data_IF_009247876400
#
_entry.id   IF_009247876400
#
_cell.length_a   1.000
_cell.length_b   1.000
_cell.length_c   1.000
_cell.angle_alpha   90.00
_cell.angle_beta   90.00
_cell.angle_gamma   90.00
#
_symmetry.space_group_name_H-M   'P 1'
#
loop_
_entity.id
_entity.type
_entity.pdbx_description
1 polymer ?
#
# COMPACT_ATOMS: atom_id res chain seq x y z
N UNK A 1 22.72 -3.25 -16.59
CA UNK A 1 21.91 -2.76 -15.98
C UNK A 1 21.80 -0.98 -16.02
N UNK A 2 23.13 -0.22 -15.87
CA UNK A 2 23.31 1.06 -15.90
C UNK A 2 22.68 1.50 -17.44
N UNK A 3 23.50 0.78 -18.72
CA UNK A 3 23.39 1.46 -19.70
C UNK A 3 21.60 1.90 -20.13
N UNK A 4 20.98 0.58 -19.44
CA UNK A 4 19.31 0.71 -19.76
C UNK A 4 18.88 1.99 -19.19
N UNK A 5 19.07 2.14 -18.10
CA UNK A 5 18.78 3.59 -17.13
C UNK A 5 19.27 4.39 -17.85
N UNK A 6 20.70 4.73 -18.37
CA UNK A 6 20.69 6.01 -18.89
C UNK A 6 19.78 6.25 -20.16
N UNK A 7 19.86 4.95 -20.86
CA UNK A 7 18.97 5.39 -22.55
C UNK A 7 17.75 5.32 -21.97
N UNK A 8 16.88 4.82 -21.09
CA UNK A 8 15.61 5.81 -20.80
C UNK A 8 15.58 6.86 -20.43
N UNK A 9 16.38 7.03 -20.09
CA UNK A 9 16.47 8.52 -19.06
C UNK A 9 16.56 9.41 -20.17
N UNK A 10 17.59 9.19 -21.11
CA UNK A 10 17.87 10.46 -22.35
C UNK A 10 16.51 10.38 -23.19
N UNK A 11 16.12 8.88 -23.67
CA UNK A 11 14.94 9.08 -24.19
C UNK A 11 13.26 9.62 -23.67
N UNK A 12 13.47 9.55 -22.39
CA UNK A 12 12.21 10.15 -21.48
C UNK A 12 12.20 11.44 -21.63
N UNK A 13 13.60 12.62 -21.77
CA UNK A 13 14.33 13.81 -21.50
C UNK A 13 13.41 14.18 -22.78
N UNK A 14 14.26 13.43 -24.14
CA UNK A 14 14.01 13.81 -25.25
C UNK A 14 12.63 13.97 -25.66
N UNK A 15 11.72 12.75 -25.10
CA UNK A 15 10.13 13.11 -25.63
C UNK A 15 9.49 13.66 -24.94
N UNK A 16 10.11 14.52 -23.47
CA UNK A 16 9.63 15.27 -22.62
C UNK A 16 9.48 16.69 -23.75
N UNK A 17 11.02 16.79 -24.39
CA UNK A 17 11.37 18.05 -24.91
C UNK A 17 10.27 18.35 -26.27
N UNK A 18 10.50 17.41 -26.95
CA UNK A 18 9.97 16.98 -28.29
C UNK A 18 8.45 17.01 -28.39
N UNK A 19 7.54 16.84 -27.31
CA UNK A 19 6.18 17.27 -26.57
C UNK A 19 6.33 18.70 -26.29
N UNK A 20 7.16 18.89 -25.21
CA UNK A 20 6.71 20.26 -24.99
C UNK A 20 6.89 21.66 -25.95
N UNK A 21 8.10 21.00 -27.01
CA UNK A 21 8.39 22.44 -27.68
C UNK A 21 8.37 21.74 -29.29
N UNK A 22 8.14 20.91 -30.18
CA UNK A 22 8.06 20.52 -31.44
C UNK A 22 6.71 19.96 -31.69
N UNK A 23 5.93 19.63 -30.43
CA UNK A 23 4.72 18.87 -31.19
C UNK A 23 3.76 20.46 -30.57
N UNK A 24 2.82 20.02 -31.93
CA UNK A 24 1.75 21.53 -31.92
C UNK A 24 0.82 20.95 -30.75
N UNK A 25 0.53 21.87 -29.96
CA UNK A 25 -0.84 21.53 -29.49
C UNK A 25 -1.87 21.15 -29.85
N UNK A 26 -2.15 19.85 -29.62
CA UNK A 26 -3.80 19.34 -30.08
C UNK A 26 -5.16 19.73 -29.31
N UNK A 27 -5.96 20.00 -30.64
CA UNK A 27 -7.33 20.78 -30.35
C UNK A 27 -7.57 20.34 -29.48
N UNK A 28 -8.31 21.55 -28.77
CA UNK A 28 -8.59 21.26 -27.39
C UNK A 28 -7.52 20.95 -25.63
N UNK A 29 -6.35 20.89 -26.01
CA UNK A 29 -5.23 21.24 -25.03
C UNK A 29 -4.97 22.10 -24.49
N UNK A 30 -4.93 22.61 -23.65
CA UNK A 30 -3.92 24.02 -23.19
C UNK A 30 -2.06 24.12 -23.32
N UNK A 31 -1.82 24.41 -23.44
CA UNK A 31 -0.05 24.63 -23.91
C UNK A 31 0.28 24.50 -22.37
N UNK A 32 -0.19 24.70 -21.29
CA UNK A 32 0.21 24.44 -19.80
C UNK A 32 -0.22 22.27 -19.68
N UNK A 33 -1.75 22.25 -20.35
CA UNK A 33 -1.45 20.92 -20.15
C UNK A 33 -0.63 20.00 -20.95
N UNK A 34 0.09 20.60 -22.04
CA UNK A 34 1.11 20.33 -22.79
C UNK A 34 2.66 20.08 -21.83
N UNK A 35 2.50 20.66 -21.29
CA UNK A 35 3.73 20.50 -20.31
C UNK A 35 3.83 19.77 -19.18
N UNK A 36 2.39 19.69 -19.01
CA UNK A 36 1.87 18.86 -17.73
C UNK A 36 1.66 17.14 -18.18
N UNK A 37 1.58 16.80 -19.72
CA UNK A 37 1.47 16.08 -20.72
C UNK A 37 3.05 15.56 -20.59
N UNK A 38 3.67 16.15 -21.01
CA UNK A 38 5.21 16.05 -21.49
C UNK A 38 5.83 15.73 -20.30
N UNK A 39 5.69 16.28 -18.92
CA UNK A 39 6.48 16.14 -18.03
C UNK A 39 6.21 14.88 -16.97
N UNK A 40 4.71 14.24 -17.28
CA UNK A 40 3.67 13.18 -17.00
C UNK A 40 4.84 12.15 -17.65
N UNK A 41 4.92 11.88 -18.87
CA UNK A 41 5.32 10.85 -19.65
C UNK A 41 6.80 10.49 -19.43
N UNK A 42 7.89 11.44 -19.13
CA UNK A 42 9.26 11.84 -18.87
C UNK A 42 9.08 10.93 -17.54
N UNK A 43 8.21 11.67 -16.25
CA UNK A 43 8.20 10.87 -15.22
C UNK A 43 7.53 9.60 -14.98
N UNK A 44 6.78 8.76 -16.07
CA UNK A 44 6.68 7.72 -16.12
C UNK A 44 7.71 6.79 -16.87
N UNK A 45 8.52 7.53 -17.46
CA UNK A 45 9.62 6.79 -18.42
C UNK A 45 10.46 6.46 -16.40
N UNK A 46 10.75 7.81 -16.34
CA UNK A 46 11.66 7.19 -15.20
C UNK A 46 11.62 6.57 -13.90
N UNK A 47 10.52 6.59 -13.75
CA UNK A 47 9.41 5.68 -12.34
C UNK A 47 9.42 4.33 -12.86
N UNK A 48 9.20 3.37 -14.64
CA UNK A 48 8.87 2.47 -14.78
C UNK A 48 10.61 1.93 -15.06
N UNK A 49 11.82 2.44 -15.68
CA UNK A 49 12.83 2.15 -15.46
C UNK A 49 14.30 2.32 -14.14
N UNK A 50 13.30 3.05 -13.01
CA UNK A 50 14.21 3.19 -12.48
C UNK A 50 15.56 4.20 -12.18
N UNK A 51 15.18 5.54 -13.11
CA UNK A 51 16.08 6.23 -13.75
C UNK A 51 17.11 6.68 -12.79
N UNK A 52 16.15 7.76 -11.82
CA UNK A 52 16.59 8.45 -10.49
C UNK A 52 15.76 7.72 -9.02
N UNK A 53 16.18 7.94 -8.31
CA UNK A 53 15.31 7.77 -7.33
C UNK A 53 14.05 8.44 -7.31
N UNK A 54 12.66 7.60 -7.41
CA UNK A 54 11.10 8.15 -7.62
C UNK A 54 10.57 9.76 -6.76
N UNK A 55 11.05 9.73 -5.60
CA UNK A 55 10.95 11.14 -5.31
C UNK A 55 11.64 12.21 -5.61
N UNK A 56 12.58 11.96 -6.32
CA UNK A 56 13.37 13.24 -7.48
C UNK A 56 12.67 13.16 -8.26
N UNK A 57 12.64 12.19 -9.36
CA UNK A 57 11.69 12.17 -10.07
C UNK A 57 10.34 13.22 -9.93
N UNK A 58 9.47 12.99 -8.98
CA UNK A 58 8.52 13.72 -8.48
C UNK A 58 8.75 15.02 -7.86
N UNK A 59 9.97 15.76 -7.60
CA UNK A 59 10.37 16.74 -7.71
C UNK A 59 10.88 17.50 -9.00
N UNK A 60 11.53 17.13 -9.08
CA UNK A 60 11.44 17.35 -11.17
C UNK A 60 10.57 17.61 -11.48
N UNK A 61 9.40 16.49 -11.47
CA UNK A 61 8.37 16.52 -12.38
C UNK A 61 7.30 18.29 -11.68
N UNK A 62 6.89 18.59 -10.43
CA UNK A 62 6.30 19.23 -9.89
C UNK A 62 7.40 20.83 -10.05
N UNK A 63 8.60 20.65 -10.19
CA UNK A 63 9.53 22.11 -10.58
C UNK A 63 9.55 22.20 -11.54
N UNK A 64 9.34 21.82 -12.86
CA UNK A 64 9.46 21.59 -14.51
C UNK A 64 8.08 22.25 -15.16
N UNK A 65 6.95 21.86 -13.96
CA UNK A 65 5.32 23.04 -14.37
C UNK A 65 5.02 24.45 -13.59
N UNK A 66 6.49 24.72 -12.93
CA UNK A 66 6.39 25.82 -12.47
C UNK A 66 7.75 26.84 -13.43
N UNK A 67 8.61 26.21 -13.59
CA UNK A 67 9.77 26.82 -14.44
C UNK A 67 9.17 26.69 -16.05
N UNK A 68 8.45 25.95 -16.19
CA UNK A 68 7.88 26.08 -17.47
C UNK A 68 6.85 26.92 -17.82
N UNK A 69 5.98 27.76 -16.38
CA UNK A 69 4.99 28.16 -16.36
C UNK A 69 3.55 27.49 -16.59
N UNK A 70 3.45 25.92 -16.40
CA UNK A 70 2.07 25.07 -16.41
C UNK A 70 1.41 25.62 -15.23
N UNK A 71 2.39 25.66 -13.97
CA UNK A 71 0.98 26.09 -13.01
C UNK A 71 1.66 26.90 -11.93
N UNK A 72 1.47 27.79 -11.13
CA UNK A 72 1.73 28.55 -9.73
C UNK A 72 2.81 27.64 -9.02
N UNK A 73 3.53 27.93 -8.23
CA UNK A 73 4.36 27.43 -7.30
C UNK A 73 3.39 26.63 -6.09
N UNK A 74 2.30 27.46 -5.78
CA UNK A 74 1.80 27.05 -5.01
C UNK A 74 0.70 26.17 -5.21
N UNK A 75 0.23 26.06 -6.20
CA UNK A 75 -0.72 24.84 -7.10
C UNK A 75 0.30 23.49 -7.42
N UNK A 76 1.34 23.34 -7.10
CA UNK A 76 2.20 22.54 -7.71
C UNK A 76 2.68 22.24 -5.85
N UNK A 77 2.83 22.23 -5.03
CA UNK A 77 3.46 22.13 -3.98
C UNK A 77 1.57 22.28 -2.81
N UNK A 78 0.95 22.67 -3.18
CA UNK A 78 0.29 22.40 -2.22
C UNK A 78 -0.05 21.45 -1.11
N UNK A 79 -0.14 19.95 -1.97
CA UNK A 79 0.05 18.86 -1.39
C UNK A 79 0.61 18.75 0.46
N UNK A 80 1.97 19.82 0.33
CA UNK A 80 2.38 19.42 1.61
C UNK A 80 1.74 19.83 2.94
N UNK A 81 0.45 21.19 2.17
CA UNK A 81 0.03 21.51 3.67
C UNK A 81 -1.19 20.82 3.73
N UNK A 82 -1.14 19.79 3.48
CA UNK A 82 -2.62 19.21 3.51
C UNK A 82 -2.14 18.14 4.59
N UNK A 83 -3.78 17.76 5.22
CA UNK A 83 -4.16 16.73 6.18
C UNK A 83 -3.61 15.15 6.12
N UNK A 84 -3.68 14.95 4.75
CA UNK A 84 -3.54 13.90 4.14
C UNK A 84 -2.24 13.58 4.39
N UNK A 85 -0.72 14.57 3.80
CA UNK A 85 0.63 15.01 4.11
C UNK A 85 0.86 14.63 5.46
N UNK A 86 0.42 15.12 6.72
CA UNK A 86 0.66 14.77 7.67
C UNK A 86 0.19 13.76 8.57
N UNK A 87 -1.04 13.29 7.99
CA UNK A 87 -0.91 12.01 8.69
C UNK A 87 -0.37 10.80 8.10
N UNK A 88 0.44 10.84 6.87
CA UNK A 88 1.29 10.02 6.66
C UNK A 88 2.56 9.57 7.03
N UNK A 89 3.33 11.34 7.89
CA UNK A 89 4.09 11.43 8.64
C UNK A 89 4.23 10.97 10.34
N UNK A 90 2.21 11.27 10.78
CA UNK A 90 2.43 11.20 12.08
C UNK A 90 2.53 9.49 12.03
N UNK A 91 1.66 9.08 11.33
CA UNK A 91 1.33 7.84 10.65
C UNK A 91 3.38 6.40 10.87
N UNK A 92 3.81 7.08 10.05
CA UNK A 92 5.00 6.20 10.04
C UNK A 92 6.14 7.01 11.01
N UNK A 93 5.77 7.82 11.98
CA UNK A 93 6.21 7.73 13.14
C UNK A 93 6.41 7.12 14.54
N UNK A 94 4.75 6.88 14.33
CA UNK A 94 3.77 5.58 15.20
C UNK A 94 4.26 4.48 14.92
N UNK A 95 4.53 3.91 13.65
CA UNK A 95 5.04 2.74 13.08
C UNK A 95 6.36 3.11 13.44
N UNK A 96 7.16 3.35 13.33
CA UNK A 96 8.96 3.79 13.72
C UNK A 96 9.14 3.23 15.44
N UNK A 97 7.99 3.99 16.15
CA UNK A 97 8.42 4.41 17.61
C UNK A 97 7.82 2.26 17.80
N UNK A 98 6.92 1.75 17.17
CA UNK A 98 6.39 0.10 17.21
C UNK A 98 7.61 -0.70 17.15
N UNK A 99 8.44 -0.40 16.22
CA UNK A 99 9.29 -0.95 15.43
C UNK A 99 10.26 -0.96 15.89
N UNK A 100 10.75 0.35 16.65
CA UNK A 100 12.05 0.42 17.69
C UNK A 100 11.98 -0.40 18.68
N UNK A 101 10.80 -0.41 19.44
CA UNK A 101 10.50 -0.49 20.71
C UNK A 101 10.23 -2.44 20.77
N UNK A 102 10.30 -3.03 19.59
CA UNK A 102 10.09 -4.32 19.72
C UNK A 102 8.70 -4.50 19.99
N UNK A 103 7.84 -4.33 20.23
CA UNK A 103 6.17 -3.78 20.39
C UNK A 103 5.50 -5.06 19.65
N UNK A 104 5.42 -5.21 18.08
CA UNK A 104 5.31 -5.57 17.21
C UNK A 104 5.56 -7.02 17.38
N UNK A 105 6.83 -7.46 17.21
CA UNK A 105 7.20 -8.96 17.46
C UNK A 105 6.96 -9.38 19.28
N UNK A 106 6.27 -8.50 19.94
CA UNK A 106 5.70 -9.05 20.96
C UNK A 106 4.43 -9.49 20.91
N UNK A 107 3.85 -8.38 20.73
CA UNK A 107 1.94 -9.08 20.13
C UNK A 107 2.32 -10.21 19.17
N UNK A 108 2.94 -10.01 18.21
CA UNK A 108 2.62 -11.02 17.32
C UNK A 108 2.78 -12.57 17.87
N UNK A 109 4.28 -12.98 18.43
CA UNK A 109 4.52 -13.89 19.35
C UNK A 109 3.34 -14.33 20.72
N UNK A 110 2.78 -12.80 20.69
CA UNK A 110 1.66 -13.39 22.07
C UNK A 110 0.74 -14.10 21.31
N UNK A 111 0.07 -13.45 20.03
CA UNK A 111 -1.15 -14.03 19.64
C UNK A 111 -0.57 -15.51 18.83
N UNK A 112 0.81 -15.39 18.30
CA UNK A 112 0.71 -17.07 18.13
C UNK A 112 0.80 -18.02 19.38
N UNK A 113 0.87 -17.81 20.77
CA UNK A 113 0.64 -18.85 21.98
C UNK A 113 -0.51 -19.16 21.68
N UNK A 114 -2.16 -18.61 21.58
CA UNK A 114 -2.81 -19.06 21.63
C UNK A 114 -3.69 -19.63 20.43
N UNK A 115 -2.85 -20.07 19.54
CA UNK A 115 -2.58 -21.56 18.61
C UNK A 115 -1.96 -22.88 18.59
N UNK A 116 -2.60 -23.54 17.98
CA UNK A 116 -2.04 -25.15 17.94
C UNK A 116 -0.63 -24.95 17.07
N UNK A 117 0.30 -25.67 17.87
CA UNK A 117 1.73 -25.38 16.91
C UNK A 117 1.96 -26.61 15.76
N UNK A 118 1.49 -25.92 14.99
CA UNK A 118 0.75 -27.35 13.83
C UNK A 118 0.54 -26.21 12.65
N UNK A 119 0.91 -26.79 11.34
CA UNK A 119 0.48 -26.09 10.27
C UNK A 119 -0.29 -24.98 9.69
N UNK A 120 -1.68 -25.78 10.07
CA UNK A 120 -3.29 -24.83 10.47
C UNK A 120 -3.39 -23.93 11.23
N UNK A 121 -2.87 -24.31 12.42
CA UNK A 121 -2.62 -23.40 13.54
C UNK A 121 -2.04 -22.26 13.68
N UNK A 122 -0.48 -22.54 12.86
CA UNK A 122 0.34 -21.32 12.63
C UNK A 122 0.09 -20.26 11.40
N UNK A 123 -0.29 -20.95 10.77
CA UNK A 123 -1.24 -20.75 9.58
C UNK A 123 -2.22 -19.32 9.95
N UNK A 124 -3.46 -19.87 10.66
CA UNK A 124 -4.45 -18.51 11.33
C UNK A 124 -3.80 -18.18 12.50
N UNK A 125 -2.63 -18.24 13.25
CA UNK A 125 -1.91 -17.55 14.36
C UNK A 125 -1.41 -16.00 13.33
N UNK A 126 -0.51 -16.46 12.10
CA UNK A 126 0.28 -15.57 10.92
C UNK A 126 -0.83 -14.55 10.69
N UNK A 127 -2.05 -15.08 10.26
CA UNK A 127 -3.04 -14.52 9.89
C UNK A 127 -3.37 -13.16 10.81
N UNK A 128 -4.35 -14.04 11.84
CA UNK A 128 -4.93 -13.08 12.96
C UNK A 128 -3.56 -11.97 13.47
N UNK A 129 -2.46 -12.30 13.73
CA UNK A 129 -1.52 -12.06 14.61
C UNK A 129 -1.30 -10.27 13.23
N UNK A 130 -1.05 -10.54 11.84
CA UNK A 130 -0.82 -9.95 11.30
C UNK A 130 -1.86 -8.20 10.74
N UNK A 131 -3.08 -9.53 10.69
CA UNK A 131 -4.26 -8.30 10.55
C UNK A 131 -4.61 -7.67 11.79
N UNK A 132 -3.88 -7.91 13.30
CA UNK A 132 -4.43 -6.79 14.29
C UNK A 132 -3.07 -6.07 14.45
N UNK A 133 -1.70 -6.61 13.83
CA UNK A 133 -0.91 -5.63 13.86
C UNK A 133 -0.76 -4.27 12.61
N UNK A 134 -1.62 -4.51 11.47
CA UNK A 134 -2.04 -3.67 10.27
C UNK A 134 -1.90 -2.41 10.05
N UNK A 135 -3.09 -2.32 11.42
CA UNK A 135 -3.50 -0.95 11.35
C UNK A 135 -2.37 -0.21 12.47
N UNK A 136 -1.71 -0.60 12.91
CA UNK A 136 -0.45 0.17 14.30
C UNK A 136 1.11 0.65 13.13
N UNK A 137 0.88 0.39 11.66
CA UNK A 137 2.21 0.63 11.07
C UNK A 137 1.86 0.76 9.44
N UNK A 138 1.93 1.81 9.25
CA UNK A 138 1.73 1.89 7.71
C UNK A 138 2.75 1.84 6.72
N UNK A 139 3.50 0.71 6.70
CA UNK A 139 4.47 0.13 5.86
C UNK A 139 4.61 -1.13 5.95
N UNK A 140 4.55 -1.65 4.79
CA UNK A 140 4.40 -3.12 4.97
C UNK A 140 6.03 -3.76 5.14
N UNK A 141 7.04 -3.03 4.59
CA UNK A 141 8.12 -3.39 4.43
C UNK A 141 8.97 -4.07 6.11
N UNK A 142 8.88 -3.12 7.11
CA UNK A 142 9.07 -3.85 8.44
C UNK A 142 8.24 -5.04 8.55
N UNK A 143 6.87 -5.15 8.36
CA UNK A 143 5.94 -5.75 8.74
C UNK A 143 6.36 -7.32 7.74
N UNK A 144 6.43 -7.22 7.23
CA UNK A 144 7.26 -8.61 6.48
C UNK A 144 8.61 -9.02 6.45
N UNK A 145 9.74 -7.78 6.85
CA UNK A 145 10.71 -8.09 7.37
C UNK A 145 10.96 -8.63 8.84
N UNK A 146 9.95 -8.44 9.77
CA UNK A 146 9.95 -9.42 10.93
C UNK A 146 8.85 -10.66 10.68
N UNK A 147 8.00 -10.48 10.00
CA UNK A 147 6.99 -11.76 10.12
C UNK A 147 7.87 -13.19 9.43
N UNK A 148 8.57 -13.08 8.54
CA UNK A 148 9.25 -13.74 7.40
C UNK A 148 10.35 -15.04 8.37
N UNK A 149 11.09 -14.02 9.52
CA UNK A 149 12.02 -14.52 10.37
C UNK A 149 11.24 -15.87 11.19
N UNK A 150 10.15 -15.05 11.57
CA UNK A 150 9.51 -15.62 12.53
C UNK A 150 8.51 -17.04 12.06
N UNK A 151 7.88 -16.69 10.75
CA UNK A 151 7.96 -18.11 9.67
C UNK A 151 8.82 -18.92 9.89
N UNK A 152 10.11 -18.49 9.91
CA UNK A 152 10.79 -19.28 9.10
C UNK A 152 11.58 -20.29 10.70
N UNK A 153 11.43 -20.05 11.43
CA UNK A 153 11.75 -20.13 12.89
C UNK A 153 10.72 -21.29 13.23
N UNK A 154 8.93 -20.68 13.19
CA UNK A 154 8.38 -21.87 13.11
C UNK A 154 8.68 -23.42 12.28
N UNK A 155 9.04 -22.89 10.97
CA UNK A 155 8.57 -24.01 9.94
C UNK A 155 10.08 -25.06 10.48
N UNK A 156 11.30 -24.20 10.85
CA UNK A 156 12.29 -25.09 11.48
C UNK A 156 11.74 -25.64 12.53
N UNK A 157 11.10 -25.61 13.58
CA UNK A 157 10.62 -25.97 15.13
C UNK A 157 9.69 -27.32 14.38
N UNK A 158 8.85 -27.52 13.15
CA UNK A 158 7.31 -27.79 12.24
C UNK A 158 9.16 -29.18 11.83
N UNK A 159 9.81 -28.82 11.73
CA UNK A 159 10.63 -29.76 10.73
C UNK A 159 10.56 -29.93 9.46
N UNK A 160 10.15 -28.93 8.92
CA UNK A 160 9.79 -28.50 7.34
C UNK A 160 10.80 -28.54 6.81
N UNK A 161 11.08 -29.16 5.88
CA UNK A 161 12.58 -28.35 4.42
C UNK A 161 12.58 -27.40 3.77
N UNK A 162 13.57 -26.29 3.65
CA UNK A 162 13.39 -25.47 2.87
C UNK A 162 12.54 -25.56 1.40
N UNK A 163 11.95 -24.57 0.88
CA UNK A 163 10.92 -24.56 -0.47
C UNK A 163 10.14 -26.28 -0.27
N UNK A 164 9.86 -26.57 0.31
CA UNK A 164 8.75 -27.35 0.97
C UNK A 164 7.51 -26.92 1.14
N UNK A 165 6.29 -27.90 1.16
CA UNK A 165 5.06 -27.17 1.64
C UNK A 165 5.11 -26.53 2.56
N UNK A 166 5.12 -27.13 3.58
CA UNK A 166 4.91 -26.55 4.67
C UNK A 166 5.58 -25.05 4.94
N UNK A 167 7.10 -25.36 5.28
CA UNK A 167 7.89 -23.80 4.69
C UNK A 167 7.46 -22.94 3.61
N UNK A 168 6.84 -23.07 2.54
CA UNK A 168 6.28 -22.54 2.10
C UNK A 168 4.90 -21.33 1.70
N UNK A 169 4.13 -22.72 3.03
CA UNK A 169 2.65 -22.40 3.47
C UNK A 169 2.73 -21.17 4.34
N UNK A 170 3.87 -21.33 5.20
CA UNK A 170 3.86 -20.50 6.45
C UNK A 170 4.51 -19.52 5.76
N UNK A 171 5.37 -19.25 5.31
CA UNK A 171 6.25 -18.08 4.61
C UNK A 171 5.41 -17.15 3.57
N UNK A 172 4.28 -18.08 3.30
CA UNK A 172 3.36 -17.20 2.46
C UNK A 172 1.90 -16.71 3.71
N UNK A 173 1.87 -17.37 4.30
CA UNK A 173 0.88 -16.75 5.65
C UNK A 173 1.39 -15.91 6.17
N UNK A 174 2.69 -15.35 6.71
CA UNK A 174 3.01 -14.67 6.93
C UNK A 174 2.42 -13.18 6.17
N UNK A 175 2.96 -13.71 4.94
CA UNK A 175 3.22 -12.42 3.84
C UNK A 175 1.63 -11.98 3.75
N UNK A 176 0.84 -13.08 3.74
CA UNK A 176 -1.23 -12.83 3.55
C UNK A 176 -1.60 -11.89 4.97
N UNK A 177 -1.00 -12.34 6.11
CA UNK A 177 -1.48 -11.80 7.54
C UNK A 177 -0.47 -10.37 7.63
N UNK A 178 0.72 -10.15 7.41
CA UNK A 178 0.78 -9.05 7.68
C UNK A 178 1.15 -7.97 6.22
N UNK A 179 1.41 -8.56 5.03
CA UNK A 179 1.22 -7.40 3.87
C UNK A 179 0.27 -7.65 3.43
N UNK A 180 -0.99 -8.38 3.27
CA UNK A 180 -2.03 -8.79 2.57
C UNK A 180 -3.34 -7.95 3.10
N UNK A 181 -3.53 -7.93 4.11
CA UNK A 181 -4.34 -7.67 5.50
C UNK A 181 -4.33 -6.10 5.61
N UNK A 182 -3.26 -5.15 5.41
CA UNK A 182 -3.30 -3.96 4.95
C UNK A 182 -3.65 -3.19 4.93
N UNK A 183 -4.47 -3.86 3.81
CA UNK A 183 -5.37 -3.21 2.69
C UNK A 183 -6.66 -3.17 3.24
N UNK A 184 -7.17 -3.40 4.19
CA UNK A 184 -7.77 -3.25 5.39
C UNK A 184 -8.30 -2.27 6.16
N UNK A 185 -6.82 -1.72 6.55
CA UNK A 185 -7.08 -0.44 7.00
C UNK A 185 -6.40 1.01 6.34
N UNK A 186 -6.98 1.51 6.30
CA UNK A 186 -6.82 3.14 5.77
C UNK A 186 -5.36 3.77 6.56
N UNK A 187 -4.95 3.41 7.84
CA UNK A 187 -3.34 3.76 8.16
C UNK A 187 -2.65 2.35 8.42
N UNK A 188 -2.92 1.42 7.93
CA UNK A 188 -1.82 0.20 7.84
C UNK A 188 -0.81 0.70 6.46
N UNK A 189 -0.81 1.37 5.77
CA UNK A 189 -0.10 1.52 4.36
C UNK A 189 -0.04 2.92 3.98
N UNK A 190 1.04 3.78 3.56
CA UNK A 190 1.57 4.55 3.23
C UNK A 190 0.38 5.25 1.64
N UNK A 191 0.51 4.11 0.26
CA UNK A 191 0.13 3.65 -0.48
C UNK A 191 -1.45 4.37 -0.24
N UNK A 192 -2.63 3.76 0.61
CA UNK A 192 -3.66 3.79 0.71
C UNK A 192 -4.07 5.61 0.97
N UNK A 193 -3.32 5.84 1.86
CA UNK A 193 -3.27 7.31 1.62
C UNK A 193 -2.60 8.50 0.17
N UNK A 194 -2.00 7.75 -0.44
CA UNK A 194 -1.48 8.09 -1.65
C UNK A 194 -2.76 8.24 -2.71
N UNK A 195 -3.36 6.97 -2.63
CA UNK A 195 -4.49 6.53 -3.62
C UNK A 195 -5.67 8.08 -3.35
N UNK A 196 -6.35 7.37 -1.69
CA UNK A 196 -7.06 8.29 -1.45
C UNK A 196 -6.98 9.72 -1.30
N UNK A 197 -5.46 10.32 -1.41
CA UNK A 197 -5.06 11.86 -1.95
C UNK A 197 -5.09 12.20 -3.22
N UNK A 198 -5.58 11.32 -4.67
CA UNK A 198 -5.33 11.28 -5.65
C UNK A 198 -7.00 11.43 -6.22
N UNK A 199 -8.08 11.43 -5.22
CA UNK A 199 -8.92 11.74 -5.38
C UNK A 199 -9.64 12.69 -5.40
N UNK A 200 -11.06 13.58 -5.86
CA UNK A 200 -11.47 14.66 -5.14
C UNK A 200 -11.88 14.73 -3.88
N UNK A 201 -12.02 15.97 -3.37
CA UNK A 201 -12.32 16.25 -1.84
C UNK A 201 -13.24 15.21 -1.42
N UNK A 202 -14.34 15.63 -2.13
CA UNK A 202 -15.52 14.83 -1.97
C UNK A 202 -15.24 13.54 -1.39
N UNK A 203 -15.10 12.74 -2.47
CA UNK A 203 -14.36 10.95 -2.30
C UNK A 203 -13.55 11.24 -1.30
N UNK A 204 -12.28 12.01 -0.66
CA UNK A 204 -11.50 12.01 0.16
C UNK A 204 -12.21 11.69 1.43
N UNK A 205 -13.25 12.73 1.75
CA UNK A 205 -14.16 13.07 2.77
C UNK A 205 -14.79 11.98 2.83
N UNK A 206 -15.20 10.89 1.96
CA UNK A 206 -15.40 9.57 2.40
C UNK A 206 -14.70 8.88 3.17
N UNK A 207 -13.92 8.63 2.60
CA UNK A 207 -12.67 7.83 3.71
C UNK A 207 -11.87 8.15 4.11
N UNK A 208 -13.07 8.72 5.38
CA UNK A 208 -12.57 8.63 6.86
C UNK A 208 -11.63 6.86 7.15
N UNK A 209 -11.07 6.74 8.99
CA UNK A 209 -10.44 5.71 8.66
C UNK A 209 -11.79 4.77 8.99
N UNK A 210 -13.02 5.15 9.81
CA UNK A 210 -14.16 4.21 10.14
C UNK A 210 -14.71 3.45 8.48
N UNK A 211 -14.87 4.67 7.98
CA UNK A 211 -15.66 4.30 6.65
C UNK A 211 -14.76 3.25 5.79
N UNK A 212 -13.43 3.64 5.24
CA UNK A 212 -12.47 2.79 5.22
C UNK A 212 -12.57 1.30 5.27
N UNK A 213 -12.90 0.84 6.80
CA UNK A 213 -13.08 -0.22 7.45
C UNK A 213 -13.99 -0.89 7.01
N UNK A 214 -15.11 -0.07 7.31
CA UNK A 214 -16.27 -0.47 6.76
C UNK A 214 -16.78 -1.23 5.26
N UNK A 215 -16.35 0.05 4.29
CA UNK A 215 -16.21 -0.53 2.81
C UNK A 215 -14.90 -1.97 2.70
N UNK A 216 -14.36 -2.54 3.74
CA UNK A 216 -12.93 -3.51 3.29
C UNK A 216 -13.74 -4.25 4.00
N UNK A 217 -14.90 -4.01 5.13
CA UNK A 217 -14.96 -5.87 6.12
C UNK A 217 -15.30 -7.02 5.03
N UNK A 218 -16.47 -6.78 4.02
CA UNK A 218 -16.18 -8.05 3.23
C UNK A 218 -15.49 -8.81 2.42
N UNK A 219 -14.64 -7.90 2.22
CA UNK A 219 -13.40 -8.19 1.24
C UNK A 219 -12.27 -8.53 2.59
N UNK A 220 -11.78 -8.01 3.38
CA UNK A 220 -11.23 -8.82 4.76
C UNK A 220 -11.73 -9.78 4.77
N UNK A 221 -13.04 -10.28 5.26
CA UNK A 221 -13.51 -11.67 5.66
C UNK A 221 -13.06 -12.87 4.73
N UNK A 222 -13.43 -12.75 3.45
CA UNK A 222 -13.22 -13.61 2.06
C UNK A 222 -11.41 -13.31 1.65
N UNK A 223 -10.51 -12.41 2.07
CA UNK A 223 -9.00 -12.53 1.94
C UNK A 223 -8.54 -13.68 3.49
N UNK A 224 -9.26 -13.19 4.61
CA UNK A 224 -8.90 -14.23 5.99
C UNK A 224 -8.95 -15.59 5.84
N UNK A 225 -10.59 -16.09 5.68
CA UNK A 225 -11.13 -17.02 5.34
C UNK A 225 -10.79 -18.01 3.73
N UNK A 226 -10.42 -17.15 3.22
CA UNK A 226 -10.67 -17.61 1.73
C UNK A 226 -9.02 -17.97 1.48
N UNK A 227 -8.18 -16.81 1.73
CA UNK A 227 -6.63 -17.01 1.87
C UNK A 227 -6.34 -18.14 2.60
N UNK A 228 -6.68 -18.17 3.93
CA UNK A 228 -6.34 -19.27 4.86
C UNK A 228 -6.65 -21.20 4.20
N UNK A 229 -7.77 -21.40 3.86
CA UNK A 229 -8.31 -22.74 3.02
C UNK A 229 -7.33 -22.65 1.66
N UNK A 230 -6.97 -21.59 0.83
CA UNK A 230 -6.47 -21.38 0.31
C UNK A 230 -4.88 -22.42 0.22
N UNK A 231 -4.20 -21.48 1.76
CA UNK A 231 -3.01 -21.79 1.94
C UNK A 231 -2.85 -23.17 2.62
N UNK A 232 -3.49 -23.58 3.25
CA UNK A 232 -4.14 -25.14 4.01
C UNK A 232 -4.26 -25.80 3.08
N UNK A 233 -4.92 -26.00 1.73
CA UNK A 233 -5.36 -26.57 0.88
C UNK A 233 -3.88 -27.05 -0.19
N UNK A 234 -3.56 -25.52 -0.58
CA UNK A 234 -2.34 -25.60 -1.41
C UNK A 234 -1.08 -26.31 -1.07
N UNK A 235 -0.37 -26.34 0.42
CA UNK A 235 0.36 -26.24 0.86
C UNK A 235 0.24 -26.98 2.46
N UNK A 236 -0.18 -27.89 2.13
CA UNK A 236 -0.18 -28.71 3.73
C UNK A 236 0.56 -30.06 3.25
N UNK A 237 1.65 -29.73 4.53
CA UNK A 237 2.39 -31.09 4.58
C UNK A 237 2.01 -32.08 4.83
N UNK A 238 3.04 -32.78 4.17
CA UNK A 238 2.23 -34.54 4.54
C UNK A 238 2.49 -34.68 6.09
N UNK A 239 3.37 -34.17 6.71
CA UNK A 239 3.21 -35.10 7.87
C UNK A 239 2.92 -33.28 8.60
N UNK A 240 1.84 -33.20 9.39
CA UNK A 240 1.40 -32.13 9.93
C UNK A 240 1.40 -32.51 11.72
N UNK A 241 2.18 -33.47 12.14
CA UNK A 241 2.34 -33.12 13.51
C UNK A 241 2.63 -32.11 14.33
N UNK A 242 1.28 -31.92 15.69
CA UNK A 242 1.81 -31.00 16.34
C UNK A 242 2.84 -30.94 17.29
N UNK A 243 3.73 -30.01 17.12
CA UNK A 243 5.15 -29.77 18.37
C UNK A 243 4.97 -29.40 19.40
N UNK A 244 6.05 -29.30 20.73
CA UNK A 244 5.82 -28.40 21.58
C UNK A 244 5.63 -27.19 21.22
N UNK A 245 4.67 -25.97 22.09
CA UNK A 245 4.99 -24.75 21.97
C UNK A 245 5.72 -24.19 22.51
N UNK A 246 6.64 -25.14 23.10
CA UNK A 246 8.02 -24.54 23.55
C UNK A 246 8.58 -23.60 23.14
N UNK A 247 8.69 -23.90 21.76
CA UNK A 247 9.31 -22.88 20.76
C UNK A 247 9.17 -21.42 21.00
N UNK A 248 7.91 -21.48 20.74
CA UNK A 248 7.15 -20.03 20.80
C UNK A 248 7.24 -19.20 21.79
N UNK A 249 6.94 -20.22 22.88
CA UNK A 249 6.82 -19.50 24.49
C UNK A 249 8.14 -18.93 25.11
N UNK A 250 9.70 -19.80 24.23
CA UNK A 250 10.86 -19.54 24.17
C UNK A 250 11.27 -18.24 24.14
N UNK A 251 10.63 -18.00 22.43
CA UNK A 251 10.86 -16.39 22.05
C UNK A 251 10.13 -15.80 22.81
N UNK A 252 8.97 -15.64 22.96
CA UNK A 252 8.29 -14.46 23.89
C UNK A 252 8.99 -14.62 25.02
N UNK A 253 9.63 -15.32 26.27
CA UNK A 253 10.21 -15.51 27.11
C UNK A 253 11.75 -14.82 27.28
N UNK A 254 12.47 -14.65 26.34
CA UNK A 254 13.71 -14.13 25.94
C UNK A 254 13.40 -12.53 25.49
N UNK A 255 12.62 -11.96 25.09
CA UNK A 255 12.05 -10.48 25.31
C UNK A 255 11.87 -10.04 26.69
N UNK A 256 11.61 -11.18 27.42
CA UNK A 256 11.18 -10.45 28.74
C UNK A 256 10.13 -9.78 29.16
N UNK A 257 9.98 -8.98 30.47
CA UNK A 257 8.80 -7.90 30.59
C UNK A 257 8.27 -7.45 29.60
N UNK A 258 7.19 -6.42 29.49
CA UNK A 258 7.05 -5.35 28.72
C UNK A 258 8.21 -4.06 29.34
N UNK A 259 8.47 -3.52 28.15
CA UNK A 259 9.66 -2.16 28.37
C UNK A 259 8.73 -0.75 28.95
N UNK A 260 9.39 0.06 29.52
CA UNK A 260 8.12 1.36 29.53
C UNK A 260 8.23 1.47 28.76
N UNK A 261 9.07 1.79 27.11
CA UNK A 261 9.17 1.87 26.13
C UNK A 261 7.71 1.30 24.77
N UNK A 262 7.68 0.19 25.10
CA UNK A 262 6.87 -0.69 24.74
C UNK A 262 5.36 -0.11 24.90
N UNK A 263 5.14 -0.41 26.51
CA UNK A 263 3.70 0.07 27.25
C UNK A 263 3.64 1.80 26.54
N UNK A 264 4.24 2.74 26.80
CA UNK A 264 4.01 3.94 26.32
C UNK A 264 3.85 4.26 24.75
N UNK A 265 4.58 3.14 24.00
CA UNK A 265 3.75 2.78 22.21
C UNK A 265 2.75 2.20 22.28
N UNK A 266 2.51 1.33 22.95
CA UNK A 266 1.26 0.53 23.17
C UNK A 266 -0.12 1.79 23.41
N UNK A 267 0.29 2.13 24.42
CA UNK A 267 -1.01 2.85 24.97
C UNK A 267 -1.11 3.72 23.84
N UNK A 268 0.28 4.95 23.52
CA UNK A 268 -0.33 6.19 22.22
C UNK A 268 -0.97 5.29 21.20
N UNK A 269 -0.17 4.78 20.57
CA UNK A 269 -1.17 4.22 19.55
C UNK A 269 -2.50 3.21 19.83
N UNK A 270 -3.03 3.02 20.86
CA UNK A 270 -4.02 2.49 21.10
C UNK A 270 -4.66 3.59 20.78
N UNK A 271 -5.03 4.80 21.52
CA UNK A 271 -5.10 6.43 21.84
C UNK A 271 -5.43 6.58 20.38
N UNK A 272 -4.29 6.23 19.46
CA UNK A 272 -4.49 7.20 18.11
C UNK A 272 -5.41 6.23 17.36
N UNK A 273 -5.55 5.12 17.48
CA UNK A 273 -6.69 4.15 16.56
C UNK A 273 -8.02 4.61 17.49
N UNK A 274 -7.94 4.70 18.49
CA UNK A 274 -9.51 4.86 19.45
C UNK A 274 -9.56 5.97 18.70
N UNK A 275 -9.48 7.23 18.61
CA UNK A 275 -9.36 8.58 17.86
C UNK A 275 -9.99 8.41 16.49
N UNK A 276 -9.20 7.76 15.62
CA UNK A 276 -9.06 7.75 14.41
C UNK A 276 -10.69 6.72 14.18
N UNK A 277 -11.20 5.66 14.94
CA UNK A 277 -12.09 5.13 15.23
C UNK A 277 -13.58 5.98 15.12
N UNK A 278 -12.91 7.10 15.79
CA UNK A 278 -13.96 7.93 16.58
C UNK A 278 -13.77 9.59 15.32
N UNK A 279 -13.11 9.64 14.61
CA UNK A 279 -12.97 10.62 14.20
C UNK A 279 -13.77 11.60 13.66
N UNK A 280 -15.56 11.15 13.07
CA UNK A 280 -16.56 11.59 13.00
C UNK A 280 -17.08 11.44 13.96
N UNK A 281 -16.83 11.51 15.12
CA UNK A 281 -17.96 11.81 16.55
C UNK A 281 -16.88 13.30 17.52
N UNK A 282 -15.73 12.66 17.20
CA UNK A 282 -15.14 13.84 18.32
C UNK A 282 -14.71 15.06 17.02
N UNK A 283 -14.67 15.33 15.53
CA UNK A 283 -14.62 16.14 14.50
C UNK A 283 -13.06 16.44 14.68
N UNK A 284 -12.40 15.44 15.52
CA UNK A 284 -10.69 15.51 15.34
C UNK A 284 -10.18 15.01 14.15
N UNK A 285 -9.24 15.71 12.88
CA UNK A 285 -8.49 15.05 12.04
C UNK A 285 -8.18 13.76 12.62
N UNK A 286 -7.90 12.96 11.70
CA UNK A 286 -6.75 11.53 12.25
C UNK A 286 -4.97 12.11 12.06
N UNK A 287 -4.97 13.18 11.35
CA UNK A 287 -3.81 13.57 11.51
C UNK A 287 -3.10 14.31 12.54
N UNK A 288 -4.04 15.06 13.09
CA UNK A 288 -3.59 15.72 14.83
C UNK A 288 -3.54 14.60 15.82
N UNK A 289 -4.30 13.66 15.62
CA UNK A 289 -3.95 12.76 16.52
C UNK A 289 -2.61 11.82 16.47
N UNK A 290 -2.09 11.58 14.71
CA UNK A 290 -0.94 11.18 14.46
C UNK A 290 0.22 11.73 14.96
N UNK A 291 0.31 13.02 14.96
CA UNK A 291 1.52 14.40 15.46
C UNK A 291 1.24 14.69 16.70
N UNK A 292 0.14 14.67 17.56
CA UNK A 292 0.39 14.39 18.83
C UNK A 292 0.77 12.96 19.55
N UNK A 293 0.47 12.12 19.32
CA UNK A 293 1.06 10.80 19.27
C UNK A 293 2.62 10.81 19.25
N UNK A 294 3.20 11.20 18.17
CA UNK A 294 4.57 11.42 17.46
C UNK A 294 5.05 12.13 19.07
N UNK A 295 4.87 13.32 18.88
CA UNK A 295 5.13 14.58 19.62
C UNK A 295 5.42 13.97 21.07
N UNK A 296 4.06 12.76 21.94
CA UNK A 296 4.45 12.48 23.23
C UNK A 296 5.53 11.24 22.99
N UNK A 297 5.34 10.71 22.23
CA UNK A 297 6.64 9.69 22.30
C UNK A 297 7.95 10.30 22.13
N UNK A 298 8.27 11.17 21.11
CA UNK A 298 9.40 11.99 21.59
C UNK A 298 9.67 12.71 23.12
N UNK A 299 8.48 13.43 23.42
CA UNK A 299 8.53 14.73 25.11
C UNK A 299 9.40 12.70 25.42
N UNK A 300 8.42 11.57 25.29
CA UNK A 300 8.77 10.77 26.60
C UNK A 300 10.30 10.10 25.98
N UNK A 301 10.85 10.42 24.89
CA UNK A 301 12.25 9.74 25.15
C UNK A 301 12.00 8.02 24.22
N UNK A 302 11.11 8.05 23.86
CA UNK A 302 10.90 6.59 22.74
C UNK A 302 11.54 6.60 21.19
N UNK A 303 11.21 7.70 20.88
CA UNK A 303 11.77 8.45 19.86
C UNK A 303 12.77 9.64 20.05
N UNK A 304 13.72 9.19 19.42
CA UNK A 304 14.87 10.27 19.31
C UNK A 304 15.06 11.23 18.19
N UNK A 305 15.27 12.27 17.98
CA UNK A 305 15.76 12.76 17.08
C UNK A 305 15.92 12.05 15.63
N UNK A 306 17.27 11.87 16.12
CA UNK A 306 17.95 10.55 15.33
C UNK A 306 16.99 8.97 14.34
N UNK A 307 16.21 8.60 15.07
CA UNK A 307 15.22 8.20 14.49
C UNK A 307 13.76 8.63 13.99
N UNK A 308 13.84 9.77 14.28
CA UNK A 308 12.63 10.69 13.32
C UNK A 308 13.68 10.73 11.59
N UNK A 309 14.57 11.14 12.11
CA UNK A 309 15.65 11.36 10.51
C UNK A 309 16.03 9.81 9.69
N UNK A 310 16.03 8.91 10.60
CA UNK A 310 16.34 7.29 10.06
C UNK A 310 15.77 6.78 10.13
N UNK A 311 14.80 6.47 10.40
CA UNK A 311 13.41 5.44 10.87
C UNK A 311 12.70 5.75 9.67
N UNK A 312 12.03 7.26 9.41
CA UNK A 312 11.18 7.52 8.79
C UNK A 312 11.41 7.34 7.12
N UNK A 313 10.87 7.09 6.26
CA UNK A 313 10.65 6.81 4.94
C UNK A 313 10.61 8.39 3.99
N UNK A 314 11.48 8.73 4.18
CA UNK A 314 11.45 10.23 4.18
C UNK A 314 11.22 10.42 2.47
N UNK A 315 11.68 9.47 1.65
CA UNK A 315 11.73 8.97 0.00
C UNK A 315 10.33 8.76 -0.06
N UNK A 316 10.01 7.98 1.01
CA UNK A 316 8.01 7.91 0.41
C UNK A 316 7.39 9.00 0.95
N UNK A 317 7.59 9.96 1.43
CA UNK A 317 6.86 10.99 1.86
C UNK A 317 6.40 11.77 0.35
N UNK A 318 8.13 12.45 0.73
CA UNK A 318 8.06 13.45 -0.46
C UNK A 318 7.55 12.61 -1.91
N UNK A 319 7.69 11.58 -2.41
CA UNK A 319 7.13 10.85 -3.27
C UNK A 319 5.49 10.94 -3.24
N UNK A 320 4.94 10.28 -2.15
CA UNK A 320 3.23 10.70 -2.24
C UNK A 320 3.28 12.13 -2.42
N UNK A 321 3.71 12.94 -1.50
CA UNK A 321 3.34 14.15 -1.86
C UNK A 321 3.56 14.57 -3.39
N UNK A 322 4.46 14.47 -3.84
CA UNK A 322 4.83 14.78 -5.49
C UNK A 322 3.62 14.15 -6.55
N UNK A 323 3.50 13.13 -6.00
CA UNK A 323 2.34 12.28 -6.53
C UNK A 323 0.68 12.68 -6.49
N UNK A 324 0.21 12.76 -5.38
CA UNK A 324 -0.70 13.71 -4.97
C UNK A 324 -0.85 14.99 -5.24
N UNK A 325 0.21 15.53 -5.66
CA UNK A 325 -0.40 17.30 -6.20
C UNK A 325 -0.88 17.19 -7.94
N UNK A 326 -0.76 15.43 -8.69
CA UNK A 326 -0.94 15.54 -9.87
C UNK A 326 -2.75 15.71 -9.97
N UNK A 327 -3.62 15.78 -9.32
CA UNK A 327 -4.90 15.56 -9.36
C UNK A 327 -5.21 16.89 -9.54
N UNK A 328 -4.51 17.96 -9.11
CA UNK A 328 -4.74 19.27 -8.98
C UNK A 328 -4.22 19.61 -10.13
N UNK A 329 -3.24 19.62 -10.54
CA UNK A 329 -2.62 20.06 -11.34
C UNK A 329 -3.11 19.89 -13.01
N UNK A 330 -3.18 18.63 -13.26
CA UNK A 330 -3.84 18.35 -14.16
C UNK A 330 -5.58 19.26 -14.24
N UNK A 331 -5.70 19.15 -13.52
CA UNK A 331 -7.37 19.99 -13.68
C UNK A 331 -6.82 21.53 -13.58
N UNK A 332 -6.13 21.74 -13.42
CA UNK A 332 -5.72 23.32 -13.08
C UNK A 332 -5.22 23.41 -14.85
N UNK A 333 -4.19 22.66 -15.29
CA UNK A 333 -3.27 22.95 -16.61
C UNK A 333 -5.09 22.37 -17.54
N UNK A 334 -6.15 21.91 -17.45
CA UNK A 334 -6.90 21.08 -18.68
C UNK A 334 -6.87 20.12 -19.02
N UNK A 335 -5.63 19.44 -18.58
CA UNK A 335 -5.65 18.36 -19.17
C UNK A 335 -6.21 17.29 -19.12
N UNK A 336 -7.32 17.18 -17.68
CA UNK A 336 -8.01 16.25 -17.66
C UNK A 336 -9.45 16.36 -18.32
N UNK A 337 -9.97 17.60 -18.70
CA UNK A 337 -10.95 17.58 -19.82
C UNK A 337 -10.64 17.12 -20.92
N UNK A 338 -9.02 17.15 -21.75
CA UNK A 338 -8.77 16.88 -22.60
C UNK A 338 -8.76 15.45 -23.00
N UNK A 339 -7.79 14.96 -21.75
CA UNK A 339 -8.15 13.05 -21.69
C UNK A 339 -9.31 12.41 -22.06
N UNK A 340 -10.00 13.09 -21.00
CA UNK A 340 -11.67 12.56 -21.16
C UNK A 340 -11.98 12.56 -22.64
N UNK A 341 -12.01 13.70 -23.34
CA UNK A 341 -12.88 13.36 -24.81
C UNK A 341 -12.06 12.20 -25.88
N UNK A 342 -10.69 11.91 -25.37
CA UNK A 342 -10.13 10.82 -25.76
C UNK A 342 -9.97 9.25 -25.95
N UNK A 343 -10.35 9.59 -24.22
CA UNK A 343 -10.31 8.05 -23.94
C UNK A 343 -11.81 7.31 -23.69
N UNK A 344 -12.93 8.05 -23.06
CA UNK A 344 -14.42 8.22 -22.98
C UNK A 344 -14.65 7.02 -24.08
N UNK A 345 -14.59 6.41 -25.03
CA UNK A 345 -14.87 5.32 -25.94
C UNK A 345 -14.74 4.21 -25.57
N UNK A 346 -13.29 4.26 -24.73
CA UNK A 346 -12.08 2.98 -24.20
C UNK A 346 -12.83 2.83 -22.47
N UNK A 347 -13.14 3.74 -21.70
CA UNK A 347 -12.74 3.91 -20.25
C UNK A 347 -14.42 4.06 -19.59
N UNK A 348 -15.77 4.15 -20.82
CA UNK A 348 -16.73 4.90 -20.33
C UNK A 348 -17.35 3.30 -20.28
N UNK A 349 -17.51 2.55 -20.90
CA UNK A 349 -17.88 1.03 -20.59
C UNK A 349 -17.39 0.06 -19.14
N UNK A 350 -16.42 0.42 -18.54
CA UNK A 350 -15.93 0.27 -17.75
C UNK A 350 -16.11 0.51 -16.47
N UNK A 351 -16.65 1.89 -16.30
CA UNK A 351 -16.62 2.84 -15.18
C UNK A 351 -17.92 3.23 -15.07
N UNK A 352 -19.07 3.30 -16.08
CA UNK A 352 -20.76 2.91 -16.06
C UNK A 352 -21.40 2.06 -15.44
N UNK A 353 -20.80 0.79 -15.10
CA UNK A 353 -21.13 -0.23 -13.92
C UNK A 353 -20.13 -0.59 -12.94
N UNK A 354 -20.50 -0.08 -11.96
CA UNK A 354 -19.76 -0.60 -10.88
C UNK A 354 -19.43 -2.22 -11.12
N UNK A 355 -20.12 -3.28 -11.40
CA UNK A 355 -19.62 -5.00 -11.26
C UNK A 355 -18.99 -5.33 -12.45
N UNK A 356 -18.75 -4.17 -13.57
CA UNK A 356 -17.53 -4.65 -14.48
C UNK A 356 -16.44 -3.92 -13.97
N UNK A 357 -16.67 -2.58 -13.09
CA UNK A 357 -15.11 -2.29 -12.61
C UNK A 357 -14.37 -2.80 -11.90
N UNK A 358 -15.11 -3.96 -11.30
CA UNK A 358 -14.32 -4.56 -10.15
C UNK A 358 -13.99 -5.71 -10.62
N UNK A 359 -14.52 -5.67 -11.67
CA UNK A 359 -13.75 -7.01 -12.63
C UNK A 359 -12.72 -7.10 -13.11
N UNK A 360 -12.93 -5.67 -14.39
CA UNK A 360 -11.94 -5.21 -15.53
C UNK A 360 -10.83 -4.30 -14.71
N UNK A 361 -11.01 -3.70 -13.69
CA UNK A 361 -9.96 -2.59 -13.59
C UNK A 361 -8.69 -3.73 -12.44
N UNK A 362 -9.41 -4.62 -11.57
CA UNK A 362 -7.95 -4.84 -11.21
C UNK A 362 -7.81 -6.06 -12.19
N UNK A 363 -8.34 -6.44 -13.57
CA UNK A 363 -7.28 -7.43 -14.19
C UNK A 363 -6.09 -6.68 -15.33
N UNK A 364 -7.22 -5.60 -15.64
CA UNK A 364 -5.78 -4.05 -15.83
C UNK A 364 -5.22 -3.82 -15.53
N UNK A 365 -5.08 -3.71 -13.91
CA UNK A 365 -3.66 -3.58 -13.04
C UNK A 365 -3.17 -4.80 -13.17
N UNK A 366 -3.51 -5.83 -12.85
CA UNK A 366 -2.59 -7.29 -12.84
C UNK A 366 -1.46 -7.31 -14.26
N UNK A 367 -2.16 -7.24 -15.49
CA UNK A 367 -1.10 -6.80 -16.35
C UNK A 367 -0.48 -6.19 -16.18
N UNK A 368 -0.62 -4.32 -15.88
CA UNK A 368 0.40 -3.11 -15.89
C UNK A 368 0.99 -3.73 -14.67
N UNK A 369 1.14 -4.37 -13.80
CA UNK A 369 2.26 -5.08 -12.99
C UNK A 369 3.15 -5.74 -13.55
N UNK A 370 3.24 -6.56 -14.82
CA UNK A 370 3.88 -7.02 -15.26
C UNK A 370 4.93 -5.76 -16.04
N UNK A 371 4.78 -5.13 -16.38
CA UNK A 371 5.41 -3.28 -16.69
C UNK A 371 6.00 -2.92 -15.67
N UNK A 372 4.89 -2.14 -14.78
CA UNK A 372 5.13 -1.36 -13.95
C UNK A 372 5.46 -1.72 -12.15
N UNK A 373 6.92 -1.89 -11.70
CA UNK A 373 7.11 -2.78 -10.29
C UNK A 373 6.65 -2.15 -9.13
N UNK A 374 6.77 -1.09 -9.06
CA UNK A 374 6.12 -0.05 -8.52
C UNK A 374 4.67 -0.44 -7.60
N UNK A 375 4.17 -0.19 -6.46
CA UNK A 375 3.08 -0.48 -6.32
C UNK A 375 2.53 0.96 -5.98
N UNK A 376 2.95 1.64 -5.51
CA UNK A 376 2.54 3.66 -5.98
C UNK A 376 2.73 4.09 -7.17
N UNK A 377 3.48 3.49 -7.90
CA UNK A 377 3.45 3.77 -9.20
C UNK A 377 2.38 3.33 -9.93
N UNK A 378 2.23 1.82 -9.90
CA UNK A 378 0.88 1.64 -10.92
C UNK A 378 -0.37 2.00 -10.84
N UNK A 379 -0.29 1.95 -9.04
CA UNK A 379 -2.16 2.83 -8.26
C UNK A 379 -2.21 4.14 -9.04
N UNK A 380 -1.13 4.89 -8.82
CA UNK A 380 -0.87 6.72 -9.31
C UNK A 380 -0.98 6.83 -10.76
N UNK A 381 -0.41 5.34 -11.83
CA UNK A 381 -1.09 5.59 -13.28
C UNK A 381 -2.24 5.11 -13.23
N UNK A 382 -2.91 4.63 -13.23
CA UNK A 382 -4.44 4.27 -13.03
C UNK A 382 -5.05 5.03 -12.51
N UNK A 383 -5.09 5.58 -10.79
CA UNK A 383 -5.93 6.78 -10.69
C UNK A 383 -6.04 7.81 -11.73
N UNK A 384 -4.67 8.05 -11.84
CA UNK A 384 -4.34 9.34 -13.04
C UNK A 384 -5.26 9.27 -14.41
N UNK A 385 -5.27 8.24 -14.83
CA UNK A 385 -5.85 7.49 -16.01
C UNK A 385 -7.21 7.75 -15.78
N UNK A 386 -8.30 7.49 -14.83
CA UNK A 386 -9.68 7.37 -14.18
C UNK A 386 -9.66 9.04 -13.87
N UNK A 387 -9.01 10.20 -13.60
CA UNK A 387 -9.20 11.46 -13.10
C UNK A 387 -9.91 11.85 -13.72
N UNK A 388 -10.17 12.02 -15.40
CA UNK A 388 -11.22 12.61 -16.06
C UNK A 388 -12.44 11.92 -16.01
N UNK A 389 -12.61 11.17 -15.36
CA UNK A 389 -13.91 10.47 -15.53
C UNK A 389 -14.80 10.49 -14.25
N UNK A 390 -13.89 10.57 -13.21
CA UNK A 390 -14.44 10.46 -11.92
C UNK A 390 -16.02 11.63 -11.68
N UNK A 391 -16.34 12.99 -12.64
CA UNK A 391 -17.63 13.10 -12.43
C UNK A 391 -18.40 12.51 -12.93
N UNK A 392 -18.50 11.76 -14.12
CA UNK A 392 -19.00 11.16 -14.79
C UNK A 392 -19.95 9.10 -14.18
N UNK A 393 -18.60 8.73 -13.42
CA UNK A 393 -19.26 7.47 -12.77
C UNK A 393 -20.27 8.02 -12.23
N UNK A 394 -21.09 6.12 -12.19
CA UNK A 394 -22.21 6.13 -11.26
C UNK A 394 -22.25 6.30 -9.98
N UNK A 395 -21.05 6.08 -9.34
CA UNK A 395 -20.57 5.37 -8.04
C UNK A 395 -19.57 6.58 -7.69
N UNK A 396 -19.13 6.52 -6.31
CA UNK A 396 -18.17 7.23 -5.73
C UNK A 396 -16.40 7.00 -6.28
N UNK A 397 -15.77 7.95 -6.71
CA UNK A 397 -14.31 7.65 -7.41
C UNK A 397 -13.57 6.97 -5.54
N UNK A 398 -14.25 7.12 -4.48
CA UNK A 398 -13.99 6.54 -3.56
C UNK A 398 -13.54 5.03 -3.43
N UNK A 399 -14.38 4.19 -4.22
CA UNK A 399 -14.92 2.88 -4.54
C UNK A 399 -13.41 2.24 -5.40
N UNK A 400 -12.52 3.39 -6.07
CA UNK A 400 -11.48 3.27 -7.32
C UNK A 400 -10.08 3.03 -5.96
N UNK A 401 -9.99 4.06 -5.45
CA UNK A 401 -9.08 3.89 -4.39
C UNK A 401 -8.90 2.62 -3.66
N UNK A 402 -9.97 1.96 -3.48
CA UNK A 402 -10.31 0.82 -2.95
C UNK A 402 -9.93 -0.35 -3.81
N UNK A 403 -10.31 -0.33 -4.99
CA UNK A 403 -9.80 -1.00 -6.01
C UNK A 403 -8.56 -1.37 -6.57
N UNK A 404 -7.63 -0.30 -6.53
CA UNK A 404 -6.38 -0.06 -6.94
C UNK A 404 -5.18 -0.31 -5.83
N UNK A 405 -5.59 -0.21 -4.49
CA UNK A 405 -5.13 -0.63 -3.19
C UNK A 405 -5.10 -1.86 -3.17
N UNK A 406 -5.86 -2.59 -3.49
CA UNK A 406 -6.01 -4.14 -3.36
C UNK A 406 -5.46 -4.73 -4.26
N UNK A 407 -5.50 -4.17 -5.45
CA UNK A 407 -5.60 -5.19 -6.35
C UNK A 407 -3.86 -4.92 -7.21
N UNK A 408 -3.20 -3.64 -6.72
CA UNK A 408 -1.54 -4.00 -6.88
C UNK A 408 -0.78 -4.56 -6.30
N UNK A 409 -1.28 -5.59 -5.64
CA UNK A 409 -0.64 -6.17 -4.43
C UNK A 409 -0.41 -7.40 -4.84
N UNK A 410 -0.26 -7.86 -6.08
CA UNK A 410 0.13 -9.05 -6.70
C UNK A 410 1.37 -9.60 -7.02
N UNK A 411 1.97 -10.91 -7.03
CA UNK A 411 3.67 -11.62 -6.65
C UNK A 411 3.66 -12.32 -7.59
N UNK A 412 3.08 -12.93 -8.68
CA UNK A 412 3.26 -13.77 -9.80
C UNK A 412 4.94 -14.06 -10.12
N UNK A 413 5.43 -12.89 -10.37
CA UNK A 413 6.96 -13.12 -10.57
C UNK A 413 7.46 -12.01 -9.01
N UNK A 414 8.56 -12.65 -7.91
CA UNK A 414 9.07 -12.14 -6.93
C UNK A 414 9.22 -10.74 -7.56
N UNK A 415 9.71 -10.01 -8.24
CA UNK A 415 10.15 -8.79 -8.98
C UNK A 415 9.19 -7.74 -8.82
N UNK A 416 7.66 -8.50 -8.88
CA UNK A 416 6.56 -7.64 -8.83
C UNK A 416 6.11 -6.99 -8.01
N UNK A 417 6.78 -7.27 -6.39
CA UNK A 417 6.49 -6.61 -4.97
C UNK A 417 7.82 -6.15 -4.26
N UNK A 418 8.20 -5.30 -4.01
CA UNK A 418 9.08 -4.56 -3.09
C UNK A 418 8.92 -5.59 -1.71
N UNK A 419 7.79 -5.30 -1.22
CA UNK A 419 7.71 -5.68 0.22
C UNK A 419 7.93 -7.41 0.46
N UNK A 420 7.69 -7.92 -0.83
CA UNK A 420 7.68 -9.37 -0.85
C UNK A 420 8.93 -9.79 -1.05
N UNK A 421 10.10 -8.91 -1.40
CA UNK A 421 11.42 -9.19 -1.94
C UNK A 421 12.00 -8.84 -0.34
N UNK A 422 11.46 -7.52 -0.09
CA UNK A 422 12.37 -7.84 1.62
C UNK A 422 12.20 -9.01 2.69
N UNK A 423 10.93 -9.66 2.22
CA UNK A 423 10.17 -10.55 3.28
C UNK A 423 11.16 -12.01 2.75
N UNK A 424 11.53 -12.07 1.42
CA UNK A 424 12.60 -13.21 1.11
C UNK A 424 13.56 -13.17 1.61
N UNK A 425 13.86 -11.60 1.12
CA UNK A 425 15.47 -11.64 1.68
C UNK A 425 15.93 -11.63 2.98
N UNK A 426 14.64 -11.51 4.54
CA UNK A 426 15.14 -11.63 5.36
C UNK A 426 15.08 -12.75 5.25
N UNK A 427 14.61 -13.93 4.72
CA UNK A 427 15.21 -14.85 5.32
C UNK A 427 15.58 -16.19 4.04
N UNK A 428 16.76 -15.08 3.34
CA UNK A 428 17.69 -15.59 2.48
C UNK A 428 16.95 -16.40 1.20
N UNK A 429 15.41 -16.17 1.28
CA UNK A 429 15.04 -16.99 -0.02
C UNK A 429 14.93 -18.11 -0.02
N UNK A 430 14.94 -18.79 1.48
CA UNK A 430 14.95 -19.94 2.06
C UNK A 430 13.91 -21.26 2.02
N UNK A 431 12.62 -20.39 1.90
CA UNK A 431 11.08 -20.96 2.40
C UNK A 431 10.63 -21.01 1.61
N UNK A 432 10.02 -20.34 0.43
CA UNK A 432 9.11 -20.70 -0.59
C UNK A 432 9.71 -20.69 -2.12
N UNK A 433 9.09 -21.36 -2.86
CA UNK A 433 9.48 -21.51 -4.21
C UNK A 433 9.07 -20.64 -5.30
N UNK A 434 9.63 -20.27 -6.49
CA UNK A 434 8.89 -19.53 -7.11
C UNK A 434 7.20 -20.07 -7.73
N UNK A 435 7.22 -21.16 -7.98
CA UNK A 435 6.09 -21.95 -8.01
C UNK A 435 5.20 -21.56 -6.88
N UNK A 436 5.46 -21.84 -5.59
CA UNK A 436 4.41 -21.73 -4.98
C UNK A 436 4.33 -19.89 -4.76
N UNK A 437 5.11 -19.37 -4.60
CA UNK A 437 4.25 -17.93 -4.82
C UNK A 437 3.66 -17.52 -6.05
N UNK A 438 3.88 -18.01 -6.93
CA UNK A 438 2.69 -17.55 -8.05
C UNK A 438 1.49 -18.37 -8.04
N UNK A 439 1.69 -19.75 -7.42
CA UNK A 439 0.40 -20.27 -7.18
C UNK A 439 -0.44 -19.28 -6.44
N UNK A 440 0.32 -19.11 -5.60
CA UNK A 440 -0.36 -18.29 -3.95
C UNK A 440 -0.65 -16.64 -4.35
N UNK A 441 -0.35 -16.11 -5.74
CA UNK A 441 -0.31 -15.19 -6.27
C UNK A 441 -2.11 -14.79 -7.09
N UNK A 442 -1.92 -16.32 -7.86
CA UNK A 442 -3.15 -16.54 -8.63
C UNK A 442 -4.26 -16.60 -7.36
N UNK A 443 -4.46 -17.61 -6.66
CA UNK A 443 -4.90 -17.69 -5.54
C UNK A 443 -5.81 -16.23 -4.91
N UNK A 444 -4.64 -15.17 -4.62
CA UNK A 444 -4.68 -14.04 -4.11
C UNK A 444 -5.56 -13.33 -5.17
N UNK A 445 -5.25 -12.79 -6.38
CA UNK A 445 -6.25 -12.23 -7.62
C UNK A 445 -7.65 -12.61 -7.48
N UNK A 446 -7.88 -14.38 -7.42
CA UNK A 446 -9.49 -14.37 -7.43
C UNK A 446 -10.04 -13.86 -6.64
N UNK A 447 -9.36 -14.31 -4.81
CA UNK A 447 -10.07 -14.22 -3.99
C UNK A 447 -10.19 -12.47 -3.94
N UNK A 448 -9.57 -11.68 -4.95
CA UNK A 448 -9.19 -10.31 -4.28
C UNK A 448 -10.55 -9.30 -5.08
N UNK A 449 -10.78 -10.15 -6.04
CA UNK A 449 -12.04 -9.67 -7.12
C UNK A 449 -13.06 -10.08 -6.30
N UNK A 450 -13.64 -11.57 -6.02
CA UNK A 450 -14.42 -12.00 -5.48
C UNK A 450 -14.69 -10.92 -3.84
N UNK A 451 -13.80 -10.84 -3.43
CA UNK A 451 -13.73 -10.21 -2.44
C UNK A 451 -14.66 -8.27 -2.49
N UNK A 452 -13.95 -7.97 -3.93
CA UNK A 452 -14.45 -6.24 -4.17
C UNK A 452 -15.84 -6.57 -4.62
N UNK A 453 -16.34 -7.63 -5.36
CA UNK A 453 -17.79 -8.00 -5.67
C UNK A 453 -18.72 -8.17 -4.54
N UNK A 454 -17.96 -9.03 -3.39
CA UNK A 454 -18.89 -9.18 -2.17
C UNK A 454 -18.57 -7.60 -1.61
N UNK A 455 -18.14 -6.58 -1.61
CA UNK A 455 -18.39 -5.27 -0.99
C UNK A 455 -19.02 -4.06 -1.61
N UNK A 456 -19.52 -4.53 -3.03
CA UNK A 456 -20.70 -3.62 -4.13
C UNK A 456 -21.98 -3.80 -2.88
N UNK A 457 -22.41 -4.87 -2.24
CA UNK A 457 -23.76 -4.59 -1.43
C UNK A 457 -23.39 -3.49 -0.26
N UNK A 458 -22.53 -3.54 0.19
CA UNK A 458 -22.03 -2.97 1.50
C UNK A 458 -22.00 -0.98 1.20
N UNK A 459 -21.31 -1.51 -0.28
CA UNK A 459 -20.96 0.49 -0.57
C UNK A 459 -22.44 0.62 -1.62
N UNK A 460 -23.58 0.04 -2.25
CA UNK A 460 -24.46 0.18 -2.30
C UNK A 460 -25.35 1.16 -1.05
N UNK A 461 -25.28 0.10 -0.05
CA UNK A 461 -26.31 0.40 1.35
C UNK A 461 -25.32 1.89 2.13
N UNK A 462 -24.17 2.28 1.97
CA UNK A 462 -23.46 3.42 2.34
C UNK A 462 -24.35 4.38 1.00
N UNK A 463 -24.11 4.18 0.36
CA UNK A 463 -24.97 5.42 -1.06
C UNK A 463 -23.48 5.89 -1.80
N UNK A 464 -23.21 5.13 -1.91
CA UNK A 464 -21.64 5.27 -2.48
C UNK A 464 -21.21 4.27 -3.85
N UNK A 465 -22.09 3.30 -4.13
CA UNK A 465 -22.30 2.16 -5.47
C UNK A 465 -23.60 2.58 -6.44
#
# INVERSE_FOLDING_TARGET
MKHKKLIAGIVGIVLGVIITFFIPTPHGLTHAGMIVLASLVTANIFWIFNVIPSFATGLLMLSSWVVLGAVKFEVAYQIFSTTTMWIIIGGLGLGAAATKTGLIKRIALKIMTFFPANFRGQTLALFTAGTIIAPMIPSAHPKTAMSTPIAKGISNALGYKPFGKGSSGLFLAALWGFFVTEASFLSATAQNYAFKGLLPAKAQAQLNWGNWFIMMIPWTIIILIGGYFLLTFLFKPKDDKPVSREFISKQLNELGPMSREEKITATVILIAIVFWILESVFNIPAAITAIIGVSVLVALKVLTPEDFKTRLSWNTIIFIGTVMALGNVMQSAGLTTWLRKILAPAISPIIDNIYITVIALPIIIYLCKFVVVSLISTGTLITIGLLPFFSQMSFSPAIIAIIVTTSVNVWILSYMNAPILTGSAAVQDSMASRGAMAKSSIGYMILNIIGLLVCVPIWQLMGIA
#
